data_IF_510872363440
#
_entry.id   IF_510872363440
#
_cell.length_a   1.000
_cell.length_b   1.000
_cell.length_c   1.000
_cell.angle_alpha   90.00
_cell.angle_beta   90.00
_cell.angle_gamma   90.00
#
_symmetry.space_group_name_H-M   'P 1'
#
loop_
_entity.id
_entity.type
_entity.pdbx_description
1 polymer ?
#
# COMPACT_ATOMS: atom_id res chain seq x y z
N UNK A 1 13.20 10.01 -33.99
CA UNK A 1 13.56 9.17 -32.72
C UNK A 1 12.68 9.95 -31.41
N UNK A 2 12.73 10.88 -31.24
CA UNK A 2 12.32 11.82 -29.63
C UNK A 2 11.26 11.40 -29.61
N UNK A 3 9.94 11.58 -30.74
CA UNK A 3 8.49 11.62 -30.49
C UNK A 3 8.04 10.13 -29.73
N UNK A 4 9.00 9.21 -30.43
CA UNK A 4 8.16 7.87 -29.82
C UNK A 4 8.38 7.62 -28.25
N UNK A 5 9.89 8.22 -27.85
CA UNK A 5 9.87 7.94 -26.51
C UNK A 5 8.96 8.30 -26.06
N UNK A 6 8.55 9.56 -26.05
CA UNK A 6 7.31 10.56 -25.52
C UNK A 6 6.22 9.87 -26.06
N UNK A 7 5.88 8.96 -26.55
CA UNK A 7 4.48 8.09 -27.02
C UNK A 7 4.85 7.09 -25.50
N UNK A 8 5.71 6.06 -25.75
CA UNK A 8 6.16 4.90 -24.81
C UNK A 8 5.73 5.40 -23.48
N UNK A 9 6.46 6.69 -22.82
CA UNK A 9 6.60 7.18 -21.62
C UNK A 9 5.12 7.32 -21.30
N UNK A 10 4.37 7.80 -22.03
CA UNK A 10 2.88 8.29 -22.01
C UNK A 10 1.89 7.24 -21.86
N UNK A 11 2.13 6.11 -22.44
CA UNK A 11 1.71 4.79 -22.77
C UNK A 11 2.27 3.87 -21.00
N UNK A 12 3.28 4.25 -20.87
CA UNK A 12 3.74 3.09 -19.32
C UNK A 12 2.94 4.26 -18.37
N UNK A 13 3.09 5.71 -18.11
CA UNK A 13 2.36 5.83 -17.25
C UNK A 13 0.65 5.63 -17.27
N UNK A 14 -0.01 5.34 -18.16
CA UNK A 14 -1.14 5.64 -18.65
C UNK A 14 -1.52 4.20 -17.88
N UNK A 15 -1.13 2.74 -18.31
CA UNK A 15 -1.03 1.62 -17.62
C UNK A 15 -0.81 1.42 -15.70
N UNK A 16 0.46 1.99 -15.82
CA UNK A 16 0.67 1.96 -14.37
C UNK A 16 -0.35 2.12 -13.33
N UNK A 17 -1.26 3.91 -13.90
CA UNK A 17 -1.80 4.53 -13.34
C UNK A 17 -3.15 4.07 -13.22
N UNK A 18 -3.85 2.88 -14.36
CA UNK A 18 -4.67 2.05 -14.62
C UNK A 18 -4.79 1.01 -13.54
N UNK A 19 -3.67 -0.08 -13.04
CA UNK A 19 -3.13 -0.46 -12.21
C UNK A 19 -3.02 -0.26 -10.81
N UNK A 20 -2.36 0.83 -10.48
CA UNK A 20 -2.68 2.04 -9.39
C UNK A 20 -3.83 2.14 -9.02
N UNK A 21 -4.63 2.53 -9.68
CA UNK A 21 -6.59 2.70 -9.09
C UNK A 21 -7.20 1.73 -9.37
N UNK A 22 -6.66 0.55 -9.81
CA UNK A 22 -7.41 -0.84 -9.47
C UNK A 22 -6.99 -1.19 -7.93
N UNK A 23 -5.82 -1.34 -8.10
CA UNK A 23 -5.30 -1.85 -6.94
C UNK A 23 -5.66 -0.99 -5.05
N UNK A 24 -5.68 0.34 -5.62
CA UNK A 24 -6.04 1.24 -4.59
C UNK A 24 -7.42 0.70 -4.17
N UNK A 25 -7.71 0.75 -2.54
CA UNK A 25 -8.69 0.04 -1.87
C UNK A 25 -9.75 1.25 -2.04
N UNK A 26 -11.20 1.76 -2.04
CA UNK A 26 -12.18 2.43 -2.06
C UNK A 26 -12.15 3.30 -0.87
N UNK A 27 -11.46 2.87 0.22
CA UNK A 27 -11.45 3.76 1.38
C UNK A 27 -10.05 4.54 1.51
N UNK A 28 -8.63 4.33 0.63
CA UNK A 28 -7.67 4.67 0.16
C UNK A 28 -8.23 5.98 -1.02
N UNK A 29 -9.18 6.35 -1.84
CA UNK A 29 -9.08 7.05 -2.73
C UNK A 29 -9.85 8.52 -2.14
N UNK A 30 -9.29 9.46 -2.63
CA UNK A 30 -9.52 10.87 -2.31
C UNK A 30 -10.60 11.57 -3.16
N UNK A 31 -10.75 12.63 -2.90
CA UNK A 31 -11.41 14.21 -3.47
C UNK A 31 -12.74 13.17 -4.40
N UNK A 32 -12.66 12.24 -5.05
CA UNK A 32 -13.65 12.11 -5.97
C UNK A 32 -14.26 10.48 -5.61
N UNK A 33 -15.78 9.74 -6.06
CA UNK A 33 -15.39 8.33 -5.72
C UNK A 33 -14.66 7.68 -7.35
N UNK A 34 -14.31 6.34 -6.69
CA UNK A 34 -13.32 5.71 -7.77
C UNK A 34 -14.23 5.41 -9.28
N UNK A 35 -15.24 5.13 -9.11
CA UNK A 35 -16.11 5.53 -10.42
C UNK A 35 -15.40 6.91 -11.31
N UNK A 36 -15.43 7.87 -10.63
CA UNK A 36 -15.52 9.47 -11.35
C UNK A 36 -13.89 9.44 -11.64
N UNK A 37 -12.71 8.76 -10.78
CA UNK A 37 -11.29 8.49 -11.40
C UNK A 37 -11.08 7.65 -12.42
N UNK A 38 -11.90 6.41 -12.26
CA UNK A 38 -11.93 5.79 -13.82
C UNK A 38 -12.07 6.30 -15.10
N UNK A 39 -12.74 7.12 -15.11
CA UNK A 39 -13.49 7.83 -16.29
C UNK A 39 -12.72 9.25 -16.68
N UNK A 40 -11.82 9.34 -15.21
CA UNK A 40 -10.74 10.86 -15.79
C UNK A 40 -9.71 9.99 -16.75
N UNK A 41 -9.37 8.85 -15.86
CA UNK A 41 -8.39 7.90 -16.49
C UNK A 41 -8.21 7.85 -17.67
N UNK A 42 -9.49 7.78 -18.36
CA UNK A 42 -9.68 7.64 -19.88
C UNK A 42 -9.44 8.61 -20.62
N UNK A 43 -8.95 9.76 -20.40
CA UNK A 43 -8.21 10.85 -21.18
C UNK A 43 -6.53 10.72 -20.88
N UNK A 44 -6.22 10.50 -22.18
CA UNK A 44 -4.80 10.30 -22.19
C UNK A 44 -4.09 11.10 -21.67
N UNK A 45 -2.49 11.09 -20.68
CA UNK A 45 -2.09 11.63 -20.35
C UNK A 45 -2.42 12.71 -19.05
N UNK A 46 -3.44 13.26 -19.39
CA UNK A 46 -4.14 13.95 -18.12
C UNK A 46 -4.77 13.16 -16.92
N UNK A 47 -5.10 12.11 -17.33
CA UNK A 47 -6.04 11.25 -16.52
C UNK A 47 -5.11 10.56 -15.49
N UNK A 48 -4.07 9.92 -15.98
CA UNK A 48 -2.84 9.30 -15.00
C UNK A 48 -2.19 9.99 -14.14
N UNK A 49 -1.79 11.59 -15.06
CA UNK A 49 -1.30 12.41 -14.08
C UNK A 49 -1.90 13.05 -12.81
N UNK A 50 -3.35 12.91 -13.24
CA UNK A 50 -4.18 13.67 -11.73
C UNK A 50 -4.50 12.28 -10.98
N UNK A 51 -4.62 11.67 -11.77
CA UNK A 51 -4.74 10.11 -10.64
C UNK A 51 -2.99 10.29 -9.42
N UNK A 52 -2.34 10.20 -10.15
CA UNK A 52 -0.76 10.40 -9.87
C UNK A 52 -0.77 11.58 -8.57
N UNK A 53 -0.87 12.34 -8.97
CA UNK A 53 -1.08 13.36 -7.98
C UNK A 53 -1.89 13.86 -6.97
N UNK A 54 -3.33 13.07 -7.39
CA UNK A 54 -4.39 13.28 -6.25
C UNK A 54 -4.85 12.40 -6.08
N UNK A 55 -5.13 11.35 -6.74
CA UNK A 55 -5.97 9.89 -6.47
C UNK A 55 -5.47 9.58 -5.08
N UNK A 56 -5.04 9.37 -4.70
CA UNK A 56 -4.64 8.79 -3.07
C UNK A 56 -3.60 9.46 -2.23
N UNK A 57 -3.49 9.01 -1.06
CA UNK A 57 -2.70 9.19 0.20
C UNK A 57 -1.14 8.68 -0.39
N UNK A 58 -0.48 9.30 -1.05
CA UNK A 58 0.78 9.50 -1.46
C UNK A 58 1.43 8.75 -0.06
N UNK A 59 1.66 7.15 0.19
CA UNK A 59 2.11 6.58 1.24
C UNK A 59 2.81 7.48 2.42
N UNK A 60 2.48 7.99 3.20
CA UNK A 60 3.13 8.61 4.33
C UNK A 60 3.99 7.54 4.86
N UNK A 61 5.51 7.40 4.64
CA UNK A 61 6.58 6.17 4.66
C UNK A 61 5.87 5.57 5.40
N UNK A 62 5.49 4.27 5.32
CA UNK A 62 5.14 3.10 6.37
C UNK A 62 5.90 3.36 7.64
N UNK A 63 4.49 4.32 8.16
CA UNK A 63 5.13 4.93 10.07
C UNK A 63 5.58 3.61 10.64
N UNK A 64 7.21 3.39 10.44
CA UNK A 64 7.61 2.32 11.12
C UNK A 64 7.02 1.60 12.24
N UNK A 65 5.96 0.40 11.82
CA UNK A 65 5.08 -0.34 12.48
C UNK A 65 6.05 -0.85 13.85
N UNK A 66 5.59 -0.08 14.63
CA UNK A 66 5.88 -0.04 16.27
C UNK A 66 6.24 -1.69 16.34
N UNK A 67 6.64 -2.17 16.52
CA UNK A 67 6.78 -3.43 16.68
C UNK A 67 5.29 -4.43 17.44
N UNK A 68 3.60 -4.45 16.95
CA UNK A 68 2.83 -4.98 17.18
C UNK A 68 3.21 -6.12 17.42
N UNK A 69 4.07 -6.74 18.79
CA UNK A 69 4.42 -7.59 19.64
C UNK A 69 3.56 -8.62 18.83
N UNK A 70 3.34 -9.71 18.35
CA UNK A 70 3.28 -10.93 18.74
C UNK A 70 4.23 -11.95 19.60
N UNK A 71 3.56 -11.23 20.54
CA UNK A 71 4.00 -12.21 22.00
C UNK A 71 3.59 -13.48 21.28
N UNK A 72 4.40 -14.58 21.47
CA UNK A 72 3.47 -16.29 20.71
C UNK A 72 3.28 -16.47 22.14
N UNK A 73 2.57 -16.94 22.42
CA UNK A 73 1.85 -17.91 23.58
C UNK A 73 3.19 -18.41 24.32
N UNK A 74 3.03 -18.19 26.06
CA UNK A 74 4.19 -18.89 26.53
C UNK A 74 4.62 -20.46 26.21
N UNK A 75 5.69 -20.72 25.64
CA UNK A 75 6.24 -21.93 25.07
C UNK A 75 5.76 -23.16 26.44
N UNK A 76 6.01 -24.26 26.07
CA UNK A 76 6.31 -25.00 27.31
C UNK A 76 7.41 -24.78 28.25
N UNK A 77 7.56 -24.34 29.22
CA UNK A 77 8.83 -23.90 30.27
C UNK A 77 9.23 -25.53 30.57
N UNK A 78 10.45 -25.37 30.94
CA UNK A 78 10.99 -26.78 31.49
C UNK A 78 10.80 -26.44 33.01
N UNK A 79 11.36 -27.39 33.50
CA UNK A 79 11.20 -27.53 35.19
C UNK A 79 11.99 -26.72 35.73
N UNK A 80 12.97 -25.88 35.19
CA UNK A 80 14.10 -25.07 36.11
C UNK A 80 13.78 -23.48 35.92
N UNK A 81 12.42 -23.37 34.74
CA UNK A 81 12.35 -22.45 34.25
C UNK A 81 10.99 -21.97 35.21
N UNK A 82 10.68 -23.04 35.86
CA UNK A 82 9.03 -22.74 36.60
C UNK A 82 9.22 -22.58 37.74
N UNK A 83 9.17 -20.96 38.62
CA UNK A 83 9.14 -20.30 39.85
C UNK A 83 8.49 -21.53 40.67
N UNK A 84 6.95 -22.27 40.35
CA UNK A 84 6.63 -22.84 41.18
C UNK A 84 6.82 -24.58 41.59
N UNK A 85 8.15 -24.73 40.33
CA UNK A 85 8.52 -25.82 40.36
C UNK A 85 9.79 -26.19 41.51
N UNK A 86 10.85 -25.03 41.18
CA UNK A 86 11.73 -24.25 42.38
C UNK A 86 11.03 -24.11 43.54
N UNK A 87 9.91 -24.31 43.91
CA UNK A 87 9.85 -24.01 45.04
C UNK A 87 8.84 -24.70 46.03
N UNK A 88 9.35 -26.44 45.09
CA UNK A 88 9.23 -27.89 45.85
C UNK A 88 10.40 -27.94 46.27
N UNK A 89 11.94 -27.41 46.14
CA UNK A 89 12.79 -27.98 46.17
C UNK A 89 13.22 -27.66 47.73
#
# INVERSE_FOLDING_TARGET
MGKAVLVVIGVVVFVYAVFDLVATPKSRVKLLPKILWFVILLVPIVGPLLWIFWGHIGDAPPKPRSSGGWSPPPGPRGPDDDPDYLRGL
#
